data_IF_515357934407
#
_entry.id   IF_515357934407
#
_cell.length_a   1.000
_cell.length_b   1.000
_cell.length_c   1.000
_cell.angle_alpha   90.00
_cell.angle_beta   90.00
_cell.angle_gamma   90.00
#
_symmetry.space_group_name_H-M   'P 1'
#
loop_
_entity.id
_entity.type
_entity.pdbx_description
1 polymer ?
#
# COMPACT_ATOMS: atom_id res chain seq x y z
N UNK A 1 11.86 23.21 38.32
CA UNK A 1 11.47 23.52 36.93
C UNK A 1 10.94 22.45 36.49
N UNK A 2 9.98 22.29 35.63
CA UNK A 2 9.16 21.07 35.09
C UNK A 2 9.51 21.38 34.07
N UNK A 3 10.68 20.45 33.39
CA UNK A 3 10.18 20.32 31.94
C UNK A 3 9.05 19.48 31.17
N UNK A 4 8.03 20.27 30.87
CA UNK A 4 7.50 19.17 29.86
C UNK A 4 8.17 19.50 27.98
N UNK A 5 8.34 18.72 28.27
CA UNK A 5 8.64 17.81 27.19
C UNK A 5 7.65 17.61 26.33
N UNK A 6 7.24 17.85 25.37
CA UNK A 6 5.94 17.18 24.68
C UNK A 6 7.23 16.17 23.82
N UNK A 7 7.10 15.25 24.12
CA UNK A 7 7.73 14.00 23.35
C UNK A 7 6.50 13.76 22.45
N UNK A 8 6.70 14.07 21.09
CA UNK A 8 6.05 13.15 20.33
C UNK A 8 6.48 12.21 20.16
N UNK A 9 6.23 11.20 20.82
CA UNK A 9 6.58 9.43 20.73
C UNK A 9 6.21 9.07 19.09
N UNK A 10 6.80 8.81 18.36
CA UNK A 10 6.89 8.74 16.99
C UNK A 10 7.20 7.17 17.53
N UNK A 11 5.98 6.21 17.51
CA UNK A 11 6.21 4.90 17.72
C UNK A 11 6.09 4.54 16.02
N UNK A 12 7.25 3.55 15.65
CA UNK A 12 6.90 2.68 14.64
C UNK A 12 6.35 1.08 15.47
N UNK A 13 5.65 1.00 14.67
CA UNK A 13 5.06 0.11 14.78
C UNK A 13 5.24 -1.54 13.99
N UNK A 14 6.20 -2.37 15.07
CA UNK A 14 6.84 -3.38 14.44
C UNK A 14 6.20 -4.41 15.85
N UNK A 15 5.46 -4.97 15.19
CA UNK A 15 4.27 -6.31 16.10
C UNK A 15 5.60 -6.87 17.53
N UNK A 16 6.23 -6.48 17.86
CA UNK A 16 7.15 -7.03 18.94
C UNK A 16 7.84 -6.07 19.69
N UNK A 17 7.06 -4.79 19.35
CA UNK A 17 7.94 -3.47 20.83
C UNK A 17 7.36 -4.01 22.16
N UNK A 18 7.24 -4.35 22.84
CA UNK A 18 7.59 -4.52 24.40
C UNK A 18 8.12 -3.44 24.90
N UNK A 19 6.72 -2.02 25.06
CA UNK A 19 7.42 -1.04 25.55
C UNK A 19 6.79 -1.09 27.30
N UNK A 20 7.61 -0.78 28.73
CA UNK A 20 7.73 -0.68 29.53
C UNK A 20 6.51 0.21 29.96
N UNK A 21 5.46 0.22 30.78
CA UNK A 21 4.10 1.01 31.12
C UNK A 21 4.28 1.96 31.16
N UNK A 22 4.56 3.02 30.37
CA UNK A 22 3.78 4.74 30.51
C UNK A 22 2.07 4.03 29.90
N UNK A 23 1.50 4.53 30.90
CA UNK A 23 -0.20 4.73 30.16
C UNK A 23 -0.01 5.19 28.97
N UNK A 24 0.64 4.80 28.34
CA UNK A 24 0.03 5.64 26.94
C UNK A 24 -1.23 5.01 26.17
N UNK A 25 -1.82 5.77 25.37
CA UNK A 25 -3.19 5.74 24.50
C UNK A 25 -2.78 4.56 23.04
N UNK A 26 -3.76 3.82 23.01
CA UNK A 26 -4.20 2.17 22.33
C UNK A 26 -3.04 2.84 21.18
N UNK A 27 -2.40 2.15 20.63
CA UNK A 27 -1.98 2.72 18.86
C UNK A 27 -3.29 1.18 18.45
N UNK A 28 -3.54 1.42 17.38
CA UNK A 28 -4.90 0.42 16.55
C UNK A 28 -4.55 0.73 15.01
N UNK A 29 -4.07 -0.07 14.18
CA UNK A 29 -3.54 0.55 12.83
C UNK A 29 -4.30 -0.99 12.24
N UNK A 30 -5.58 -0.76 11.24
CA UNK A 30 -5.80 -1.74 10.06
C UNK A 30 -5.23 -1.61 8.72
N UNK A 31 -4.52 -2.25 8.38
CA UNK A 31 -4.82 -2.48 6.73
C UNK A 31 -5.50 -3.34 6.34
N UNK A 32 -6.03 -2.80 5.35
CA UNK A 32 -7.36 -3.11 3.87
C UNK A 32 -6.65 -3.49 2.74
N UNK A 33 -7.38 -4.00 2.16
CA UNK A 33 -7.62 -3.67 0.49
C UNK A 33 -9.03 -4.28 -0.12
N UNK A 34 -9.00 -3.26 -0.90
CA UNK A 34 -10.05 -3.08 -1.58
C UNK A 34 -10.39 -4.09 -2.59
N UNK A 35 -11.58 -4.89 -2.43
CA UNK A 35 -12.33 -5.62 -2.74
C UNK A 35 -13.60 -5.60 -3.90
N UNK A 36 -14.11 -4.47 -4.22
CA UNK A 36 -15.51 -4.09 -5.31
C UNK A 36 -15.08 -2.90 -5.37
N UNK A 37 -15.75 -2.34 -6.25
CA UNK A 37 -15.46 -1.18 -6.88
C UNK A 37 -16.99 -0.61 -7.59
N UNK A 38 -16.89 0.39 -7.36
CA UNK A 38 -18.67 1.49 -8.19
C UNK A 38 -17.77 1.36 -9.52
N UNK A 39 -18.79 0.51 -10.63
CA UNK A 39 -18.35 0.79 -12.07
C UNK A 39 -18.34 2.17 -12.71
N UNK A 40 -18.74 3.21 -11.88
CA UNK A 40 -19.37 4.46 -12.51
C UNK A 40 -17.88 5.60 -12.18
N UNK A 41 -17.74 5.29 -11.18
CA UNK A 41 -16.66 6.28 -10.27
C UNK A 41 -15.53 5.57 -10.12
N UNK A 42 -15.10 4.16 -10.46
CA UNK A 42 -13.85 3.74 -10.17
C UNK A 42 -13.33 3.71 -8.59
N UNK A 43 -14.44 3.92 -7.55
CA UNK A 43 -14.03 4.04 -6.20
C UNK A 43 -14.32 3.09 -5.37
N UNK A 44 -13.16 2.49 -4.41
CA UNK A 44 -13.68 1.31 -3.34
C UNK A 44 -14.98 1.50 -2.90
N UNK A 45 -15.59 0.36 -3.02
CA UNK A 45 -17.02 0.03 -2.45
C UNK A 45 -16.77 -1.01 -0.85
N UNK A 46 -16.45 -1.73 -1.21
CA UNK A 46 -15.57 -2.54 -0.31
C UNK A 46 -14.17 -3.06 0.18
N UNK A 47 -14.00 -3.40 1.48
CA UNK A 47 -12.57 -3.70 2.00
C UNK A 47 -12.68 -4.88 2.49
N UNK A 48 -11.57 -5.89 2.38
CA UNK A 48 -10.92 -6.86 3.10
C UNK A 48 -9.87 -6.47 4.19
N UNK A 49 -9.37 -7.11 4.74
CA UNK A 49 -8.42 -7.37 5.87
C UNK A 49 -7.17 -7.90 5.26
N UNK A 50 -6.18 -6.95 4.90
CA UNK A 50 -5.00 -7.53 3.82
C UNK A 50 -4.01 -8.03 5.04
N UNK A 51 -3.83 -8.21 6.27
CA UNK A 51 -3.25 -8.56 7.38
C UNK A 51 -3.25 -10.31 7.21
N UNK A 52 -4.20 -10.71 6.78
CA UNK A 52 -4.55 -12.23 6.56
C UNK A 52 -3.27 -13.30 5.84
N UNK A 53 -2.85 -14.36 6.31
CA UNK A 53 -1.89 -15.00 5.58
C UNK A 53 -2.63 -15.49 4.27
N UNK A 54 -3.98 -15.64 3.82
CA UNK A 54 -4.46 -16.05 2.58
C UNK A 54 -4.65 -14.46 1.57
N UNK A 55 -4.85 -13.56 2.36
CA UNK A 55 -5.23 -12.14 1.77
C UNK A 55 -3.28 -12.08 0.84
N UNK A 56 -3.89 -12.38 -0.58
CA UNK A 56 -2.93 -12.05 -1.89
C UNK A 56 -3.65 -10.88 -2.68
N UNK A 57 -2.47 -9.88 -2.84
CA UNK A 57 -2.93 -8.90 -3.94
C UNK A 57 -2.20 -9.01 -5.64
N UNK A 58 -3.21 -9.22 -5.94
CA UNK A 58 -3.17 -9.41 -7.48
C UNK A 58 -3.06 -7.95 -8.50
N UNK A 59 -2.48 -7.82 -9.07
CA UNK A 59 -2.44 -6.51 -10.26
C UNK A 59 -3.82 -7.17 -11.43
N UNK A 60 -4.60 -5.44 -11.00
CA UNK A 60 -5.76 -5.71 -12.21
C UNK A 60 -5.88 -4.74 -13.39
N UNK A 61 -6.46 -5.29 -14.19
CA UNK A 61 -6.65 -4.48 -15.80
C UNK A 61 -7.55 -4.03 -15.01
N UNK A 62 -7.78 -2.70 -15.49
CA UNK A 62 -9.38 -2.00 -15.62
C UNK A 62 -9.82 -1.97 -16.53
N UNK A 63 -10.75 -1.69 -17.66
CA UNK A 63 -11.12 -1.80 -19.02
C UNK A 63 -11.14 -0.72 -18.71
N UNK A 64 -12.38 0.10 -19.83
CA UNK A 64 -12.29 1.74 -20.77
C UNK A 64 -14.44 1.89 -19.56
N UNK A 65 -15.03 0.77 -19.14
CA UNK A 65 -15.33 0.91 -18.12
C UNK A 65 -15.68 0.92 -16.73
N UNK A 66 -14.06 0.67 -16.31
CA UNK A 66 -13.99 0.84 -15.02
C UNK A 66 -14.34 -0.82 -14.07
N UNK A 67 -14.68 -1.91 -14.98
CA UNK A 67 -14.58 -2.79 -14.17
C UNK A 67 -12.79 -3.13 -14.63
N UNK A 68 -12.52 -3.72 -13.47
CA UNK A 68 -11.82 -4.13 -12.60
C UNK A 68 -11.61 -5.90 -12.62
N UNK A 69 -10.67 -6.55 -13.01
CA UNK A 69 -10.41 -7.72 -13.45
C UNK A 69 -9.51 -8.38 -13.15
N UNK A 70 -9.70 -9.00 -11.78
CA UNK A 70 -8.93 -9.68 -11.28
C UNK A 70 -8.02 -11.02 -11.87
N UNK A 71 -7.95 -11.23 -12.82
CA UNK A 71 -7.21 -12.14 -13.54
C UNK A 71 -5.95 -12.23 -13.77
N UNK A 72 -5.19 -13.61 -14.37
CA UNK A 72 -3.56 -13.03 -14.39
C UNK A 72 -3.36 -12.30 -15.37
N UNK A 73 -2.58 -11.06 -15.11
CA UNK A 73 -2.62 -10.17 -15.62
C UNK A 73 -0.77 -10.47 -16.25
N UNK A 74 -1.26 -10.83 -17.79
CA UNK A 74 0.01 -10.50 -18.42
C UNK A 74 0.83 -9.21 -18.67
N UNK A 75 1.48 -8.78 -18.19
CA UNK A 75 2.23 -7.97 -18.55
C UNK A 75 2.71 -7.59 -20.31
N UNK A 76 2.33 -6.21 -20.49
CA UNK A 76 1.96 -5.77 -22.30
C UNK A 76 3.03 -4.41 -22.18
N UNK A 77 4.43 -4.36 -22.78
CA UNK A 77 4.90 -3.11 -22.62
C UNK A 77 3.72 -2.10 -23.00
N UNK A 78 3.90 -1.12 -22.50
CA UNK A 78 3.48 0.71 -22.77
C UNK A 78 1.73 0.37 -21.90
N UNK A 79 1.62 -1.12 -21.23
CA UNK A 79 0.07 -0.54 -20.51
C UNK A 79 0.31 -0.47 -19.03
N UNK A 80 -0.20 -0.36 -18.30
CA UNK A 80 -0.49 0.06 -16.56
C UNK A 80 -1.59 -0.75 -16.35
N UNK A 81 -0.96 -1.59 -15.00
CA UNK A 81 -1.81 -2.50 -14.27
C UNK A 81 -1.62 -1.79 -12.74
N UNK A 82 -2.94 -1.81 -11.85
CA UNK A 82 -3.00 -1.44 -10.43
C UNK A 82 -3.05 -2.43 -9.49
N UNK A 83 -2.70 -2.33 -8.46
CA UNK A 83 -2.83 -3.32 -7.17
C UNK A 83 -4.51 -2.61 -6.72
N UNK A 84 -4.99 -3.57 -6.34
CA UNK A 84 -6.35 -3.08 -5.59
C UNK A 84 -6.01 -2.11 -4.05
N UNK A 85 -6.72 -1.01 -4.53
CA UNK A 85 -6.16 0.08 -3.13
C UNK A 85 -5.86 -0.33 -1.87
N UNK A 86 -5.08 0.20 -1.51
CA UNK A 86 -5.22 -0.19 0.05
C UNK A 86 -5.27 1.21 1.36
N UNK A 87 -5.88 0.62 1.96
CA UNK A 87 -6.60 1.67 3.37
C UNK A 87 -5.78 1.23 4.50
N UNK A 88 -5.32 2.53 5.09
CA UNK A 88 -4.47 2.82 6.40
C UNK A 88 -5.46 3.45 7.39
N UNK A 89 -5.91 2.46 8.35
CA UNK A 89 -6.97 3.07 9.37
C UNK A 89 -6.19 3.09 10.71
N UNK A 90 -6.29 4.44 11.64
CA UNK A 90 -6.18 4.53 13.07
C UNK A 90 -7.57 4.48 13.89
N UNK A 91 -7.60 3.22 14.33
CA UNK A 91 -8.27 3.24 15.68
C UNK A 91 -8.26 3.20 16.83
N UNK A 92 -7.16 3.73 17.00
CA UNK A 92 -6.42 3.79 18.29
C UNK A 92 -6.56 5.23 18.71
N UNK A 93 -6.07 5.61 20.15
CA UNK A 93 -6.62 7.29 20.39
C UNK A 93 -5.20 8.00 20.65
N UNK A 94 -4.28 7.44 19.70
CA UNK A 94 -3.40 8.15 19.46
C UNK A 94 -3.14 8.77 17.86
N UNK A 95 -2.71 9.94 17.48
CA UNK A 95 -2.25 10.06 15.93
C UNK A 95 -0.06 9.51 15.81
N UNK A 96 -0.84 9.08 14.76
CA UNK A 96 0.48 8.66 14.58
C UNK A 96 1.27 8.61 13.15
N UNK A 97 2.44 8.30 12.54
CA UNK A 97 3.07 8.00 11.67
C UNK A 97 2.98 7.18 10.91
N UNK A 98 3.16 6.63 9.71
CA UNK A 98 3.15 4.83 9.39
C UNK A 98 3.82 5.39 7.59
N UNK A 99 4.81 3.92 7.67
CA UNK A 99 5.56 3.64 6.16
C UNK A 99 5.03 2.52 5.76
N UNK A 100 4.56 2.71 4.16
CA UNK A 100 4.35 1.55 3.73
C UNK A 100 5.46 0.85 2.76
N UNK A 101 6.18 -0.56 3.11
CA UNK A 101 7.20 -1.13 2.71
C UNK A 101 6.66 -2.35 1.81
N UNK A 102 7.27 -2.34 0.84
CA UNK A 102 7.42 -3.28 -0.07
C UNK A 102 8.36 -4.05 0.07
N UNK A 103 8.52 -5.70 0.15
CA UNK A 103 9.50 -6.57 0.25
C UNK A 103 9.28 -8.01 -0.14
N UNK A 104 10.45 -8.77 -0.58
CA UNK A 104 10.60 -10.19 -0.42
C UNK A 104 10.09 -10.63 -2.25
N UNK A 105 10.60 -9.78 -3.38
CA UNK A 105 10.45 -10.54 -4.40
C UNK A 105 11.42 -11.45 -5.02
N UNK A 106 10.74 -12.51 -5.88
CA UNK A 106 11.44 -13.49 -5.97
C UNK A 106 11.44 -14.44 -7.31
N UNK A 107 12.19 -15.10 -7.84
CA UNK A 107 11.76 -15.51 -9.52
C UNK A 107 12.86 -14.53 -10.38
N UNK A 108 12.22 -14.30 -11.24
CA UNK A 108 12.98 -13.37 -12.42
C UNK A 108 12.93 -11.85 -12.13
N UNK A 109 13.71 -11.19 -10.84
CA UNK A 109 13.31 -9.84 -10.32
C UNK A 109 13.77 -8.92 -11.14
N UNK A 110 14.44 -9.32 -12.79
CA UNK A 110 14.83 -8.01 -13.83
C UNK A 110 13.64 -7.90 -14.28
N UNK A 111 12.78 -8.56 -14.74
CA UNK A 111 11.42 -7.99 -14.93
C UNK A 111 10.71 -6.76 -14.09
N UNK A 112 11.16 -6.48 -13.10
CA UNK A 112 10.86 -5.29 -12.30
C UNK A 112 11.45 -4.20 -12.92
N UNK A 113 12.78 -4.05 -13.48
CA UNK A 113 13.58 -3.41 -13.76
C UNK A 113 13.06 -2.66 -15.00
N UNK A 114 12.00 -3.29 -15.74
CA UNK A 114 11.47 -2.84 -16.90
C UNK A 114 9.89 -2.10 -16.60
N UNK A 115 9.47 -2.01 -15.30
CA UNK A 115 8.11 -1.73 -14.91
C UNK A 115 8.30 -0.60 -14.01
N UNK A 116 8.00 0.69 -14.27
CA UNK A 116 7.65 1.79 -13.63
C UNK A 116 6.67 1.67 -12.92
N UNK A 117 6.73 1.75 -11.26
CA UNK A 117 6.06 1.83 -10.18
C UNK A 117 5.68 3.54 -9.50
N UNK A 118 4.59 2.95 -9.38
CA UNK A 118 4.28 4.61 -8.71
C UNK A 118 3.27 4.75 -7.66
N UNK A 119 3.21 5.23 -6.45
CA UNK A 119 1.96 5.21 -5.79
C UNK A 119 1.76 6.55 -4.98
N UNK A 120 0.49 6.66 -4.61
CA UNK A 120 0.00 7.92 -4.13
C UNK A 120 -0.54 7.53 -2.81
N UNK A 121 -1.42 8.85 -2.29
CA UNK A 121 -1.63 8.81 -0.91
C UNK A 121 -2.71 9.61 -0.77
N UNK A 122 -4.35 8.82 -0.77
CA UNK A 122 -5.51 10.21 -0.77
C UNK A 122 -5.44 10.97 -2.31
N UNK A 123 -5.00 10.53 -3.02
CA UNK A 123 -5.19 11.41 -4.69
C UNK A 123 -4.45 12.30 -4.60
N UNK A 124 -3.22 12.34 -3.52
CA UNK A 124 -2.15 13.31 -4.00
C UNK A 124 -0.81 12.93 -5.34
N UNK A 125 -0.06 13.45 -5.56
CA UNK A 125 0.80 13.55 -6.76
C UNK A 125 1.19 12.23 -6.83
N UNK A 126 1.39 11.42 -7.78
CA UNK A 126 1.99 9.85 -7.91
C UNK A 126 3.89 9.91 -7.31
N UNK A 127 4.43 9.45 -7.09
CA UNK A 127 5.85 9.19 -6.51
C UNK A 127 6.37 7.73 -7.47
N UNK A 128 7.32 8.30 -7.91
CA UNK A 128 8.33 6.63 -8.22
C UNK A 128 8.41 5.56 -7.42
N UNK A 129 8.04 4.58 -7.04
CA UNK A 129 8.94 3.43 -6.22
C UNK A 129 9.55 2.34 -6.94
N UNK A 130 10.69 2.29 -5.75
CA UNK A 130 11.38 1.15 -6.27
C UNK A 130 11.18 -0.14 -5.55
N UNK A 131 10.27 -1.19 -6.21
CA UNK A 131 9.78 -2.37 -5.81
C UNK A 131 11.07 -3.24 -5.86
N UNK A 132 11.69 -3.66 -6.78
CA UNK A 132 12.94 -4.93 -6.69
C UNK A 132 13.31 -4.79 -5.96
N UNK A 133 14.42 -3.61 -5.36
CA UNK A 133 15.21 -3.84 -4.19
C UNK A 133 14.24 -3.62 -2.96
N UNK A 134 12.84 -3.80 -2.20
CA UNK A 134 12.59 -3.22 -1.64
C UNK A 134 12.44 -1.77 -0.74
N UNK A 135 12.20 -1.67 -0.38
CA UNK A 135 11.95 -0.08 0.28
C UNK A 135 10.43 0.63 0.51
N UNK A 136 10.65 1.95 1.17
CA UNK A 136 9.59 2.24 1.68
C UNK A 136 8.97 3.04 0.30
N UNK A 137 7.57 2.78 0.16
CA UNK A 137 7.02 2.91 -1.10
C UNK A 137 5.77 4.32 -0.58
N UNK A 138 5.46 4.56 0.60
CA UNK A 138 5.19 5.54 1.33
C UNK A 138 5.63 5.77 2.59
N UNK A 139 5.86 7.11 3.13
CA UNK A 139 7.01 7.58 4.23
C UNK A 139 6.50 8.95 5.01
N UNK A 140 6.23 8.93 6.36
CA UNK A 140 5.98 9.89 6.86
C UNK A 140 4.57 10.57 6.74
N UNK A 141 3.63 9.16 6.39
CA UNK A 141 2.25 9.92 6.52
C UNK A 141 1.81 9.80 7.98
N UNK A 142 1.17 11.07 8.29
CA UNK A 142 0.26 10.96 9.23
C UNK A 142 -1.02 10.76 8.97
N UNK A 143 -1.50 10.05 10.41
CA UNK A 143 -3.05 9.21 10.48
C UNK A 143 -3.19 10.28 12.16
N UNK A 144 -4.16 11.11 12.29
CA UNK A 144 -5.02 11.43 13.40
C UNK A 144 -5.20 10.10 14.61
N UNK A 145 -5.34 10.80 15.46
CA UNK A 145 -6.18 9.55 16.32
C UNK A 145 -7.59 9.35 16.40
N UNK A 146 -8.18 8.13 16.50
CA UNK A 146 -9.85 8.11 16.35
C UNK A 146 -10.34 9.22 17.09
N UNK A 147 -11.54 9.88 17.09
CA UNK A 147 -12.22 10.76 17.53
C UNK A 147 -14.11 9.84 17.08
N UNK A 148 -14.34 9.69 18.71
CA UNK A 148 -15.40 9.22 18.56
C UNK A 148 -15.57 7.75 17.43
N UNK A 149 -16.81 7.90 16.93
CA UNK A 149 -17.08 6.82 15.68
C UNK A 149 -16.12 6.39 14.60
N UNK A 150 -15.35 7.84 14.49
CA UNK A 150 -14.86 8.03 13.23
C UNK A 150 -13.36 7.93 13.40
N UNK A 151 -12.89 7.01 12.25
CA UNK A 151 -11.49 6.79 12.54
C UNK A 151 -11.02 7.05 11.17
N UNK A 152 -10.12 7.79 11.49
CA UNK A 152 -9.06 8.15 10.02
C UNK A 152 -8.28 7.42 9.33
N UNK A 153 -8.59 7.54 8.04
CA UNK A 153 -7.73 6.50 7.00
C UNK A 153 -7.20 7.57 5.75
N UNK A 154 -6.23 6.86 5.61
CA UNK A 154 -5.75 7.21 4.04
C UNK A 154 -5.71 6.14 2.95
N UNK A 155 -6.24 6.42 1.84
CA UNK A 155 -6.11 5.35 0.66
C UNK A 155 -4.90 5.30 0.10
N UNK A 156 -4.30 4.28 -0.37
CA UNK A 156 -3.02 4.10 -0.60
C UNK A 156 -3.36 3.28 -2.49
N UNK A 157 -3.01 4.27 -3.52
CA UNK A 157 -3.19 3.58 -4.92
C UNK A 157 -1.43 3.28 -5.65
N UNK A 158 -1.31 2.15 -5.78
CA UNK A 158 0.09 1.85 -6.31
C UNK A 158 -0.23 1.12 -7.91
N UNK A 159 0.40 1.47 -8.99
CA UNK A 159 0.26 1.29 -10.46
C UNK A 159 1.41 0.83 -10.80
N UNK A 160 1.87 0.06 -11.49
CA UNK A 160 3.10 -0.54 -12.90
C UNK A 160 2.36 -0.17 -14.11
N UNK A 161 3.59 0.41 -15.31
CA UNK A 161 3.38 0.84 -15.90
C UNK A 161 4.83 0.06 -16.81
N UNK A 162 4.81 -0.96 -17.76
CA UNK A 162 5.90 -1.78 -18.46
C UNK A 162 5.94 -0.80 -19.33
N UNK A 163 7.78 -0.67 -19.50
CA UNK A 163 8.33 0.33 -20.35
C UNK A 163 7.98 -0.41 -22.03
N UNK A 164 7.64 0.86 -22.76
CA UNK A 164 7.84 0.43 -24.45
C UNK A 164 8.94 -0.15 -24.66
N UNK A 165 9.76 -0.12 -24.21
CA UNK A 165 11.31 -0.66 -24.66
C UNK A 165 11.49 -2.00 -24.10
N UNK A 166 10.66 -2.79 -23.28
CA UNK A 166 10.71 -4.17 -23.06
C UNK A 166 10.61 -5.20 -24.08
N UNK A 167 12.16 -5.29 -24.21
CA UNK A 167 11.90 -6.63 -25.20
C UNK A 167 11.54 -7.73 -24.97
N UNK A 168 12.37 -8.79 -25.89
CA UNK A 168 11.45 -10.61 -25.35
C UNK A 168 11.99 -11.26 -24.67
N UNK A 169 12.83 -10.86 -24.11
CA UNK A 169 13.74 -11.28 -23.29
C UNK A 169 12.88 -11.53 -22.14
N UNK A 170 11.72 -10.46 -21.47
CA UNK A 170 11.16 -10.43 -20.79
C UNK A 170 9.49 -11.10 -20.81
N UNK A 171 9.58 -11.95 -21.98
CA UNK A 171 8.43 -13.20 -22.23
C UNK A 171 8.70 -14.39 -21.45
N UNK A 172 7.13 -14.41 -20.71
CA UNK A 172 6.99 -15.60 -20.19
C UNK A 172 7.77 -15.57 -18.50
N UNK A 173 8.06 -14.44 -18.43
CA UNK A 173 8.71 -14.49 -17.06
C UNK A 173 7.98 -13.86 -15.40
N UNK A 174 8.24 -14.55 -14.78
CA UNK A 174 6.97 -14.27 -13.50
C UNK A 174 7.84 -13.44 -11.97
N UNK A 175 7.75 -12.78 -11.24
CA UNK A 175 7.90 -12.48 -10.31
C UNK A 175 6.46 -12.87 -8.79
N UNK A 176 7.26 -13.68 -8.00
CA UNK A 176 6.84 -13.59 -7.00
C UNK A 176 7.16 -13.41 -5.79
N UNK A 177 6.57 -13.42 -4.59
CA UNK A 177 6.41 -13.02 -3.01
C UNK A 177 7.03 -11.91 -2.68
N UNK A 178 6.46 -10.47 -3.28
CA UNK A 178 6.43 -9.37 -3.08
C UNK A 178 4.80 -8.98 -2.07
#
# INVERSE_FOLDING_TARGET
>A
TMLVGTTFAWFTDTASAKVNQIKSGKLDVTLEYATAWDTTTGEPTAWADATQPESMLSFIRTDANNNKQATDVLWEPGCTYNLPELRVSNNGNLSLKYKVVISGAEGYTKLLDVIDFKASVDGAEQRAVNVKDGGAIVTDVKLAAKSGDNAPSNVIKISGTMQTTAGNEYQNRTVTGI
#
